data_IF_456400280188
#
_entry.id   IF_456400280188
#
_cell.length_a   1.000
_cell.length_b   1.000
_cell.length_c   1.000
_cell.angle_alpha   90.00
_cell.angle_beta   90.00
_cell.angle_gamma   90.00
#
_symmetry.space_group_name_H-M   'P 1'
#
loop_
_entity.id
_entity.type
_entity.pdbx_description
1 polymer ?
#
# COMPACT_ATOMS: atom_id res chain seq x y z
N UNK A 1 7.39 -24.11 -5.30
CA UNK A 1 7.52 -23.18 -4.30
C UNK A 1 6.07 -22.40 -4.62
N UNK A 2 5.01 -22.71 -4.51
CA UNK A 2 3.67 -22.18 -4.85
C UNK A 2 4.05 -20.65 -4.95
N UNK A 3 4.00 -20.23 -6.45
CA UNK A 3 4.08 -18.61 -6.63
C UNK A 3 3.12 -17.90 -6.00
N UNK A 4 2.56 -17.00 -5.30
CA UNK A 4 1.47 -16.44 -4.29
C UNK A 4 0.63 -16.05 -5.40
N UNK A 5 0.04 -16.33 -6.56
CA UNK A 5 -0.89 -15.29 -7.81
C UNK A 5 -1.36 -14.54 -6.87
N UNK A 6 -0.59 -13.39 -7.40
CA UNK A 6 -1.20 -11.52 -7.14
C UNK A 6 -2.18 -11.51 -7.25
N UNK A 7 -3.09 -11.64 -6.20
CA UNK A 7 -4.61 -10.77 -6.95
C UNK A 7 -4.70 -9.70 -6.96
N UNK A 8 -5.74 -8.83 -8.01
CA UNK A 8 -6.49 -7.67 -8.48
C UNK A 8 -7.27 -7.63 -6.80
N UNK A 9 -6.82 -6.32 -6.70
CA UNK A 9 -8.00 -5.72 -5.88
C UNK A 9 -8.38 -4.12 -5.83
N UNK A 10 -9.29 -3.48 -5.82
CA UNK A 10 -10.31 -2.52 -6.31
C UNK A 10 -10.49 -1.70 -4.86
N UNK A 11 -9.96 -0.55 -4.69
CA UNK A 11 -10.06 0.69 -3.83
C UNK A 11 -10.82 1.91 -4.14
N UNK A 12 -11.64 2.15 -3.53
CA UNK A 12 -12.72 3.26 -3.02
C UNK A 12 -11.28 4.67 -2.61
N UNK A 13 -10.88 5.41 -3.36
CA UNK A 13 -10.35 6.69 -2.43
C UNK A 13 -10.88 8.01 -2.76
N UNK A 14 -10.67 8.98 -1.98
CA UNK A 14 -11.36 10.20 -2.39
C UNK A 14 -10.26 10.50 -3.86
N UNK A 15 -10.50 12.21 -4.99
CA UNK A 15 -9.55 12.24 -5.68
C UNK A 15 -8.28 12.78 -5.01
N UNK A 16 -8.64 13.43 -3.93
CA UNK A 16 -7.53 14.04 -3.19
C UNK A 16 -6.16 13.02 -3.57
N UNK A 17 -6.78 11.88 -2.32
CA UNK A 17 -5.84 11.04 -2.15
C UNK A 17 -5.04 9.86 -3.17
N UNK A 18 -6.06 9.76 -4.26
CA UNK A 18 -5.07 9.18 -5.48
C UNK A 18 -4.32 10.29 -6.20
N UNK A 19 -4.72 11.66 -5.96
CA UNK A 19 -3.44 12.48 -6.68
C UNK A 19 -1.73 12.66 -5.98
N UNK A 20 -2.11 12.97 -4.35
CA UNK A 20 -1.26 12.62 -3.50
C UNK A 20 -0.51 11.20 -3.86
N UNK A 21 -1.28 10.30 -4.07
CA UNK A 21 -0.42 8.74 -3.66
C UNK A 21 0.42 8.92 -5.38
N UNK A 22 0.01 9.64 -6.52
CA UNK A 22 0.05 9.81 -8.03
C UNK A 22 1.54 10.82 -7.92
N UNK A 23 1.38 11.34 -7.22
CA UNK A 23 2.69 12.53 -6.81
C UNK A 23 3.72 12.27 -5.96
N UNK A 24 3.33 11.33 -5.04
CA UNK A 24 4.31 10.52 -4.19
C UNK A 24 4.76 9.39 -4.91
N UNK A 25 4.06 8.87 -5.65
CA UNK A 25 5.08 7.24 -6.19
C UNK A 25 5.45 7.70 -7.74
N UNK A 26 5.44 9.19 -8.02
CA UNK A 26 6.30 9.30 -9.48
C UNK A 26 7.77 10.00 -8.91
N UNK A 27 7.87 10.94 -7.32
CA UNK A 27 8.60 11.71 -6.46
C UNK A 27 9.76 10.71 -6.49
N UNK A 28 9.00 9.69 -5.92
CA UNK A 28 9.93 8.29 -5.23
C UNK A 28 10.55 7.42 -6.49
N UNK A 29 9.80 7.31 -7.53
CA UNK A 29 10.27 6.69 -8.74
C UNK A 29 9.74 5.12 -8.66
N UNK A 30 8.91 4.90 -7.87
CA UNK A 30 7.57 3.59 -7.61
C UNK A 30 6.64 3.54 -8.03
N UNK A 31 6.26 2.43 -8.11
CA UNK A 31 5.02 2.30 -9.07
C UNK A 31 3.85 2.38 -7.92
N UNK A 32 2.57 2.93 -8.01
CA UNK A 32 1.59 3.39 -7.19
C UNK A 32 1.26 2.01 -6.49
N UNK A 33 0.74 0.91 -7.26
CA UNK A 33 0.32 -0.01 -6.48
C UNK A 33 1.82 -0.38 -5.67
N UNK A 34 2.84 -0.44 -5.86
CA UNK A 34 3.93 -0.64 -4.77
C UNK A 34 3.66 -0.09 -3.26
N UNK A 35 3.65 1.39 -3.82
CA UNK A 35 3.09 2.53 -2.63
C UNK A 35 2.11 2.01 -1.75
N UNK A 36 0.83 1.56 -2.38
CA UNK A 36 -0.14 1.24 -1.76
C UNK A 36 0.37 0.11 -0.40
N UNK A 37 0.81 -0.99 -1.14
CA UNK A 37 1.50 -2.17 -0.64
C UNK A 37 1.77 -1.69 0.80
N UNK A 38 3.15 -0.74 0.28
CA UNK A 38 3.95 -0.20 1.56
C UNK A 38 3.24 0.10 2.68
N UNK A 39 2.14 1.41 2.51
CA UNK A 39 1.49 1.66 3.31
C UNK A 39 0.64 0.59 3.56
N UNK A 40 -0.13 -0.32 3.29
CA UNK A 40 -0.88 -1.50 3.79
C UNK A 40 0.21 -2.58 4.85
N UNK A 41 1.17 -2.54 4.22
CA UNK A 41 2.10 -3.42 4.87
C UNK A 41 2.78 -2.95 6.70
N UNK A 42 3.22 -1.56 6.39
CA UNK A 42 3.18 -0.16 7.56
C UNK A 42 2.19 -0.12 8.45
N UNK A 43 0.83 -0.43 7.92
CA UNK A 43 0.13 -0.29 8.98
C UNK A 43 -0.91 -1.67 9.33
N UNK A 44 -0.29 -2.69 8.88
CA UNK A 44 -0.30 -4.11 9.73
C UNK A 44 0.55 -4.70 10.95
N UNK A 45 2.18 -3.78 10.53
CA UNK A 45 3.07 -4.14 11.25
C UNK A 45 2.53 -3.52 12.95
N UNK A 46 2.73 -2.00 12.88
CA UNK A 46 1.94 -1.16 13.54
C UNK A 46 0.98 -2.08 14.41
N UNK A 47 -0.55 -2.39 13.81
CA UNK A 47 -1.18 -3.60 14.62
C UNK A 47 -0.74 -4.46 15.43
N UNK A 48 1.07 -5.53 14.80
CA UNK A 48 1.45 -6.29 15.45
C UNK A 48 2.20 -5.98 16.17
N UNK A 49 2.49 -5.03 16.40
CA UNK A 49 3.43 -4.46 17.71
C UNK A 49 2.31 -4.44 19.04
N UNK A 50 0.94 -3.76 18.53
CA UNK A 50 0.04 -3.46 19.28
C UNK A 50 -0.76 -4.23 20.25
N UNK A 51 -1.11 -5.76 19.46
CA UNK A 51 -1.31 -6.76 19.99
C UNK A 51 -0.23 -7.91 20.69
N UNK A 52 0.81 -7.03 20.60
CA UNK A 52 1.79 -8.36 21.22
C UNK A 52 2.21 -7.57 22.59
N UNK A 53 1.66 -6.88 23.43
CA UNK A 53 1.77 -6.26 24.67
C UNK A 53 0.18 -6.56 25.44
#
# INVERSE_FOLDING_TARGET
MATDKFEHATFYLTKVQVNEIKELAKRDQISRSALVRMIIREYLSRQGEDRGK
#
